data_IF_377468876564
#
_entry.id   IF_377468876564
#
_cell.length_a   1.000
_cell.length_b   1.000
_cell.length_c   1.000
_cell.angle_alpha   90.00
_cell.angle_beta   90.00
_cell.angle_gamma   90.00
#
_symmetry.space_group_name_H-M   'P 1'
#
loop_
_entity.id
_entity.type
_entity.pdbx_description
1 polymer ?
#
# COMPACT_ATOMS: atom_id res chain seq x y z
N UNK A 1 -15.14 -19.21 5.51
CA UNK A 1 -14.69 -18.67 4.05
C UNK A 1 -13.39 -19.45 3.78
N UNK A 2 -13.84 -20.26 3.03
CA UNK A 2 -12.60 -21.84 2.00
C UNK A 2 -11.18 -21.06 1.49
N UNK A 3 -10.29 -21.96 2.77
CA UNK A 3 -9.15 -21.11 2.13
C UNK A 3 -8.30 -21.56 0.81
N UNK A 4 -8.03 -19.90 0.13
CA UNK A 4 -6.89 -20.32 -1.01
C UNK A 4 -5.95 -21.10 -0.69
N UNK A 5 -5.86 -22.26 -1.38
CA UNK A 5 -4.11 -22.41 -1.23
C UNK A 5 -3.71 -22.41 -2.46
N UNK A 6 -3.21 -20.87 -2.26
CA UNK A 6 -1.69 -21.26 -4.01
C UNK A 6 -0.30 -21.37 -3.80
N UNK A 7 -0.24 -22.46 -5.19
CA UNK A 7 0.93 -23.54 -5.02
C UNK A 7 2.23 -22.43 -5.44
N UNK A 8 3.20 -22.06 -4.62
CA UNK A 8 4.34 -21.37 -5.23
C UNK A 8 5.26 -22.40 -5.07
N UNK A 9 5.67 -22.49 -6.62
CA UNK A 9 6.79 -23.36 -7.06
C UNK A 9 8.33 -23.09 -6.37
N UNK A 10 8.42 -22.95 -5.33
CA UNK A 10 10.01 -23.20 -4.83
C UNK A 10 10.29 -24.30 -4.01
N UNK A 11 10.53 -25.21 -4.13
CA UNK A 11 11.15 -26.55 -2.97
C UNK A 11 10.88 -26.68 -1.79
N UNK A 12 10.04 -27.35 -1.75
CA UNK A 12 9.13 -28.16 -0.27
C UNK A 12 9.17 -27.81 0.68
N UNK A 13 8.07 -26.63 0.96
CA UNK A 13 6.82 -26.75 2.12
C UNK A 13 5.88 -25.70 1.29
N UNK A 14 4.43 -26.59 1.79
CA UNK A 14 3.22 -25.46 1.13
C UNK A 14 3.15 -24.08 2.51
N UNK A 15 3.19 -22.90 1.82
CA UNK A 15 3.30 -21.28 2.23
C UNK A 15 1.92 -21.16 2.42
N UNK A 16 1.63 -21.59 3.97
CA UNK A 16 -0.06 -21.30 4.23
C UNK A 16 -0.45 -19.24 4.87
N UNK A 17 -0.77 -18.83 3.47
CA UNK A 17 -1.05 -17.62 3.72
C UNK A 17 -1.87 -16.83 4.54
N UNK A 18 -2.04 -17.98 5.53
CA UNK A 18 -2.66 -17.11 7.11
C UNK A 18 -1.68 -17.09 8.54
N UNK A 19 0.07 -17.95 7.85
CA UNK A 19 0.84 -17.80 8.65
C UNK A 19 1.95 -16.45 7.88
N UNK A 20 1.56 -16.20 6.68
CA UNK A 20 2.45 -14.88 6.50
C UNK A 20 1.38 -13.67 6.74
N UNK A 21 0.51 -13.50 6.24
CA UNK A 21 -0.44 -12.58 7.17
C UNK A 21 -1.08 -12.54 8.16
N UNK A 22 -0.45 -11.93 9.53
CA UNK A 22 -1.29 -11.70 10.64
C UNK A 22 -3.00 -11.23 10.59
N UNK A 23 -3.78 -12.00 11.25
CA UNK A 23 -5.35 -11.44 11.50
C UNK A 23 -5.44 -10.57 12.39
N UNK A 24 -4.04 -10.56 13.49
CA UNK A 24 -3.88 -9.45 14.68
C UNK A 24 -3.44 -8.27 14.11
N UNK A 25 -4.29 -7.30 14.60
CA UNK A 25 -4.28 -5.63 13.89
C UNK A 25 -4.53 -5.41 12.90
N UNK A 26 -5.43 -6.36 12.00
CA UNK A 26 -5.41 -6.22 10.95
C UNK A 26 -6.84 -5.17 10.75
N UNK A 27 -6.73 -4.06 9.91
CA UNK A 27 -7.36 -3.03 10.12
C UNK A 27 -7.76 -2.73 8.79
N UNK A 28 -7.44 -2.84 7.35
CA UNK A 28 -7.39 -3.13 6.29
C UNK A 28 -7.32 -4.24 5.30
N UNK A 29 -8.01 -4.73 4.26
CA UNK A 29 -7.26 -5.75 3.20
C UNK A 29 -8.03 -5.42 1.92
N UNK A 30 -7.55 -5.12 0.94
CA UNK A 30 -7.97 -4.93 -0.21
C UNK A 30 -7.28 -5.96 -1.11
N UNK A 31 -7.57 -7.28 -1.05
CA UNK A 31 -7.19 -8.31 -2.25
C UNK A 31 -7.37 -8.24 -3.41
N UNK A 32 -8.34 -7.04 -3.93
CA UNK A 32 -8.22 -6.95 -5.67
C UNK A 32 -8.64 -8.31 -6.03
N UNK A 33 -9.47 -9.27 -5.76
CA UNK A 33 -9.60 -10.76 -5.96
C UNK A 33 -11.42 -10.66 -6.70
N UNK A 34 -11.96 -9.11 -6.55
CA UNK A 34 -13.12 -8.83 -6.79
C UNK A 34 -13.48 -9.44 -8.54
N UNK A 35 -12.85 -9.17 -9.71
CA UNK A 35 -12.65 -9.15 -10.71
C UNK A 35 -13.76 -8.76 -11.78
N UNK A 36 -14.15 -7.84 -10.95
CA UNK A 36 -15.42 -7.15 -11.81
C UNK A 36 -16.10 -6.16 -11.05
N UNK A 37 -16.52 -4.82 -11.49
CA UNK A 37 -17.83 -4.24 -10.77
C UNK A 37 -16.69 -2.60 -10.00
N UNK A 38 -17.07 -2.14 -9.39
CA UNK A 38 -16.75 -1.02 -8.54
C UNK A 38 -16.29 -0.84 -7.14
N UNK A 39 -16.67 -1.90 -6.83
CA UNK A 39 -16.11 -2.24 -5.32
C UNK A 39 -14.65 -2.90 -5.44
N UNK A 40 -13.68 -2.25 -3.86
CA UNK A 40 -12.96 -3.06 -3.96
C UNK A 40 -13.21 -3.53 -1.99
N UNK A 41 -13.27 -4.39 -2.07
CA UNK A 41 -13.81 -5.08 -0.60
C UNK A 41 -12.56 -5.68 0.58
N UNK A 42 -12.80 -4.22 1.26
CA UNK A 42 -12.14 -4.89 2.59
C UNK A 42 -12.48 -5.92 3.17
N UNK A 43 -11.70 -6.48 2.86
CA UNK A 43 -11.33 -8.41 3.88
C UNK A 43 -11.65 -8.46 5.70
N UNK A 44 -10.96 -7.04 5.96
CA UNK A 44 -10.97 -6.94 7.93
C UNK A 44 -11.78 -6.83 7.93
N UNK A 45 -11.96 -6.76 9.26
CA UNK A 45 -13.42 -6.75 10.39
C UNK A 45 -13.53 -5.66 10.13
N UNK A 46 -13.08 -4.40 9.82
CA UNK A 46 -13.59 -3.07 9.86
C UNK A 46 -14.97 -2.93 8.73
N UNK A 47 -14.80 -3.74 7.23
CA UNK A 47 -15.15 -3.13 6.22
C UNK A 47 -14.96 -2.06 6.04
N UNK A 48 -13.75 -1.25 5.47
CA UNK A 48 -13.63 -0.14 4.81
C UNK A 48 -13.31 -0.49 3.53
N UNK A 49 -14.81 -0.69 2.73
CA UNK A 49 -14.82 -0.64 1.30
C UNK A 49 -14.46 0.64 0.69
N UNK A 50 -13.64 0.35 -0.56
CA UNK A 50 -13.33 1.19 -1.66
C UNK A 50 -14.19 1.29 -2.87
N UNK A 51 -14.28 2.47 -3.24
CA UNK A 51 -14.78 2.21 -4.56
C UNK A 51 -14.00 2.59 -5.52
N UNK A 52 -13.48 1.92 -6.87
CA UNK A 52 -13.23 2.61 -7.80
C UNK A 52 -13.63 3.48 -8.79
N UNK A 53 -12.63 4.41 -9.23
CA UNK A 53 -12.72 5.72 -9.57
C UNK A 53 -12.70 5.88 -10.82
N UNK A 54 -13.34 6.20 -12.31
CA UNK A 54 -12.42 6.09 -13.37
C UNK A 54 -11.84 4.16 -13.94
N UNK A 55 -12.61 3.52 -13.44
CA UNK A 55 -11.84 2.12 -13.99
C UNK A 55 -12.90 1.44 -14.10
N UNK A 56 -13.01 0.65 -15.19
CA UNK A 56 -13.66 -0.57 -15.35
C UNK A 56 -13.51 -2.32 -15.52
N UNK A 57 -14.15 -3.11 -16.35
CA UNK A 57 -13.77 -4.11 -15.79
C UNK A 57 -12.84 -4.95 -16.49
N UNK A 58 -12.30 -4.03 -17.28
CA UNK A 58 -10.85 -4.13 -17.51
C UNK A 58 -9.72 -3.99 -17.40
N UNK A 59 -9.54 -3.28 -16.25
CA UNK A 59 -8.69 -2.80 -15.25
C UNK A 59 -8.47 -4.06 -14.04
N UNK A 60 -9.43 -4.90 -14.13
CA UNK A 60 -9.00 -6.44 -13.22
C UNK A 60 -8.39 -7.15 -14.08
N UNK A 61 -6.80 -7.33 -13.71
CA UNK A 61 -5.97 -8.48 -14.45
C UNK A 61 -5.50 -9.52 -13.42
N UNK A 62 -4.94 -10.52 -14.32
CA UNK A 62 -4.52 -11.23 -13.48
C UNK A 62 -3.14 -10.46 -12.35
N UNK A 63 -3.57 -11.28 -10.69
CA UNK A 63 -2.40 -10.78 -10.13
C UNK A 63 -1.37 -11.81 -9.65
N UNK A 64 -1.09 -11.38 -8.31
CA UNK A 64 -0.34 -12.17 -7.48
C UNK A 64 -0.42 -13.69 -6.94
N UNK A 65 -2.16 -13.35 -6.20
CA UNK A 65 -3.15 -14.69 -5.86
C UNK A 65 -3.95 -13.96 -6.58
N UNK A 66 -5.24 -14.77 -7.54
CA UNK A 66 -6.32 -13.95 -7.98
C UNK A 66 -5.98 -12.87 -9.11
N UNK A 67 -6.94 -12.26 -8.99
CA UNK A 67 -6.97 -10.97 -9.26
C UNK A 67 -6.06 -9.99 -8.86
N UNK A 68 -5.79 -8.61 -9.77
CA UNK A 68 -5.04 -7.11 -9.40
C UNK A 68 -5.73 -6.11 -10.29
N UNK A 69 -5.63 -5.06 -9.59
CA UNK A 69 -5.89 -3.77 -10.42
C UNK A 69 -4.56 -3.28 -11.17
N UNK A 70 -4.97 -2.97 -12.48
CA UNK A 70 -4.35 -2.41 -13.48
C UNK A 70 -4.57 -0.82 -13.09
N UNK A 71 -3.29 0.20 -13.29
CA UNK A 71 -3.65 1.33 -13.03
C UNK A 71 -3.15 2.33 -14.18
N UNK A 72 -3.75 3.05 -15.53
CA UNK A 72 -3.12 3.59 -16.66
C UNK A 72 -1.98 4.96 -16.54
N UNK A 73 -1.97 5.55 -15.68
CA UNK A 73 -1.04 6.34 -14.79
C UNK A 73 -1.87 7.40 -16.34
N UNK A 74 -2.68 7.47 -16.29
CA UNK A 74 -3.22 8.63 -17.71
C UNK A 74 -3.74 9.69 -17.25
N UNK A 75 -4.48 10.88 -18.24
CA UNK A 75 -5.22 11.49 -18.47
C UNK A 75 -6.50 10.84 -16.89
N UNK A 76 -7.00 10.25 -17.19
CA UNK A 76 -8.25 9.66 -17.17
C UNK A 76 -8.16 8.77 -15.66
N UNK A 77 -8.56 9.84 -14.17
CA UNK A 77 -7.87 9.96 -12.97
C UNK A 77 -8.11 8.57 -12.66
N UNK A 78 -7.24 7.51 -12.12
CA UNK A 78 -7.84 5.64 -11.83
C UNK A 78 -7.12 5.86 -10.55
N UNK A 79 -8.22 5.09 -9.42
CA UNK A 79 -7.66 5.25 -8.21
C UNK A 79 -8.96 4.31 -7.48
N UNK A 80 -8.87 3.88 -5.87
CA UNK A 80 -9.44 3.56 -5.33
C UNK A 80 -9.74 4.60 -4.26
N UNK A 81 -11.20 5.11 -4.34
CA UNK A 81 -11.68 5.58 -3.15
C UNK A 81 -11.82 5.07 -1.89
N UNK A 82 -11.56 5.02 -0.52
CA UNK A 82 -11.93 4.46 0.91
C UNK A 82 -12.42 5.66 1.10
N UNK A 83 -13.82 5.74 1.90
CA UNK A 83 -13.85 6.53 2.61
C UNK A 83 -13.58 6.70 3.97
N UNK A 84 -13.15 7.73 5.00
CA UNK A 84 -12.74 7.91 6.42
C UNK A 84 -13.14 6.97 7.40
N UNK A 85 -12.63 6.56 7.89
CA UNK A 85 -12.85 5.84 9.30
C UNK A 85 -11.90 5.65 10.56
N UNK A 86 -12.06 5.41 11.77
CA UNK A 86 -11.18 5.61 13.10
C UNK A 86 -10.78 4.60 12.75
N UNK A 87 -10.59 3.43 12.36
CA UNK A 87 -9.72 2.96 11.95
C UNK A 87 -8.42 2.55 11.40
N UNK A 88 -8.48 4.03 10.37
CA UNK A 88 -7.70 4.04 9.66
C UNK A 88 -6.83 5.53 9.86
N UNK A 89 -7.04 6.17 11.27
CA UNK A 89 -5.90 7.32 11.84
C UNK A 89 -5.66 6.76 12.78
N UNK A 90 -4.76 6.39 12.45
CA UNK A 90 -3.04 5.84 13.27
C UNK A 90 -2.68 6.71 14.48
N UNK A 91 -2.63 8.57 14.56
CA UNK A 91 -2.45 9.37 15.30
C UNK A 91 -0.91 9.13 15.51
N UNK A 92 -0.51 8.98 16.64
CA UNK A 92 0.61 8.75 17.02
C UNK A 92 1.52 7.01 17.09
N UNK A 93 0.35 5.97 16.78
CA UNK A 93 0.28 4.56 17.25
C UNK A 93 1.42 4.27 15.83
N UNK A 94 1.66 3.08 16.74
CA UNK A 94 2.22 2.39 15.62
C UNK A 94 1.42 1.62 13.79
N UNK A 95 1.60 1.40 12.85
CA UNK A 95 0.96 0.91 11.90
C UNK A 95 1.58 0.31 11.07
N UNK A 96 1.54 -0.64 10.16
CA UNK A 96 2.30 -0.72 8.68
C UNK A 96 1.22 -1.15 7.51
N UNK A 97 1.96 -1.11 6.73
CA UNK A 97 1.09 -1.20 5.44
C UNK A 97 1.87 -2.09 4.34
N UNK A 98 1.42 -2.76 3.79
CA UNK A 98 1.91 -3.63 2.63
C UNK A 98 1.31 -3.37 1.41
N UNK A 99 2.06 -3.56 0.05
CA UNK A 99 1.21 -4.07 -0.92
C UNK A 99 2.27 -4.79 -1.96
N UNK A 100 1.58 -5.54 -2.80
CA UNK A 100 2.54 -5.74 -4.05
C UNK A 100 2.38 -4.87 -5.24
N UNK A 101 3.42 -4.41 -5.84
CA UNK A 101 3.04 -3.40 -6.76
C UNK A 101 4.11 -3.56 -7.65
N UNK A 102 3.62 -3.91 -9.10
CA UNK A 102 4.59 -3.22 -10.24
C UNK A 102 4.39 -2.54 -11.29
N UNK A 103 5.42 -1.10 -11.15
CA UNK A 103 5.27 -0.12 -11.03
C UNK A 103 5.74 -0.04 -12.82
N UNK A 104 4.99 0.83 -13.61
CA UNK A 104 5.67 1.18 -14.68
C UNK A 104 7.20 2.29 -15.09
N UNK A 105 8.00 2.07 -15.92
CA UNK A 105 8.87 3.03 -16.40
C UNK A 105 8.54 4.40 -16.48
N UNK A 106 7.84 4.85 -16.51
CA UNK A 106 7.35 6.46 -16.79
C UNK A 106 7.38 7.39 -15.60
N UNK A 107 8.60 7.96 -15.13
CA UNK A 107 8.16 8.61 -13.99
C UNK A 107 7.83 10.17 -14.27
N UNK A 108 6.95 10.44 -14.99
CA UNK A 108 7.00 11.83 -15.05
C UNK A 108 6.03 12.67 -14.23
N UNK A 109 5.80 12.01 -13.00
CA UNK A 109 4.87 12.32 -11.91
C UNK A 109 4.95 10.84 -11.06
N UNK A 110 5.14 11.72 -9.58
CA UNK A 110 5.46 10.71 -8.54
C UNK A 110 3.71 9.98 -8.80
N UNK A 111 3.86 8.84 -8.13
CA UNK A 111 3.08 7.54 -8.11
C UNK A 111 2.94 7.16 -6.76
N UNK A 112 1.17 7.35 -6.20
CA UNK A 112 0.72 7.33 -5.52
C UNK A 112 0.61 5.78 -4.84
N UNK A 113 0.88 5.30 -4.12
CA UNK A 113 0.50 3.72 -3.32
C UNK A 113 -0.76 3.69 -2.12
N UNK A 114 -0.38 4.31 -1.79
CA UNK A 114 -1.30 4.51 0.07
C UNK A 114 -1.62 5.78 0.16
N UNK A 115 -2.77 6.59 0.31
CA UNK A 115 -2.09 7.59 0.66
C UNK A 115 -3.49 8.21 1.48
N UNK A 116 -3.57 9.32 2.51
CA UNK A 116 -4.36 9.30 3.53
C UNK A 116 -4.56 10.77 3.81
N UNK A 117 -5.22 11.64 2.38
CA UNK A 117 -5.37 12.86 2.61
C UNK A 117 -4.30 14.03 1.76
N UNK A 118 -3.37 12.87 0.65
CA UNK A 118 -2.10 13.26 -0.01
C UNK A 118 -0.87 13.80 0.63
N UNK A 119 -0.90 13.98 1.85
CA UNK A 119 0.28 14.10 2.72
C UNK A 119 0.66 15.36 2.96
N UNK A 120 0.09 16.43 2.26
CA UNK A 120 0.58 17.99 2.32
C UNK A 120 -0.01 18.69 3.98
N UNK A 121 -1.41 18.20 4.15
CA UNK A 121 -1.85 19.05 5.29
C UNK A 121 -1.37 18.44 6.85
N UNK A 122 -1.84 18.99 7.92
CA UNK A 122 -1.19 18.18 9.06
C UNK A 122 -2.28 17.09 9.56
N UNK A 123 -2.04 15.96 9.51
CA UNK A 123 -2.47 14.53 10.26
C UNK A 123 -2.38 13.86 8.71
N UNK A 124 -1.95 14.75 7.07
CA UNK A 124 -2.03 13.52 6.28
C UNK A 124 -1.33 12.92 6.22
N UNK A 125 -0.79 11.98 5.46
CA UNK A 125 0.51 11.24 5.06
C UNK A 125 0.04 10.90 3.27
N UNK A 126 1.16 10.31 2.93
CA UNK A 126 1.59 9.53 1.35
C UNK A 126 2.46 8.62 1.35
N UNK A 127 2.43 7.39 1.34
CA UNK A 127 3.46 6.71 0.21
C UNK A 127 3.30 5.97 -0.84
N UNK A 128 4.33 6.29 -1.48
CA UNK A 128 4.46 6.76 -3.01
C UNK A 128 5.88 6.75 -3.44
N UNK A 129 5.74 6.07 -4.88
CA UNK A 129 7.18 6.31 -5.78
C UNK A 129 7.48 7.44 -6.10
N UNK A 130 9.02 8.02 -5.48
CA UNK A 130 9.66 9.46 -6.20
C UNK A 130 9.85 8.63 -7.64
N UNK A 131 9.44 10.43 -8.56
CA UNK A 131 9.31 10.48 -10.02
C UNK A 131 10.93 11.04 -10.78
N UNK A 132 12.12 10.70 -10.07
CA UNK A 132 13.21 10.79 -10.38
C UNK A 132 14.22 9.50 -10.09
N UNK A 133 13.90 8.75 -8.99
CA UNK A 133 14.41 7.42 -8.33
C UNK A 133 13.87 6.42 -9.10
N UNK A 134 12.34 6.62 -8.76
CA UNK A 134 11.54 4.99 -8.37
C UNK A 134 11.54 5.00 -6.95
N UNK A 135 12.29 5.17 -6.21
CA UNK A 135 12.31 4.65 -4.61
C UNK A 135 10.80 4.88 -3.97
N UNK A 136 10.52 4.57 -2.84
CA UNK A 136 9.93 4.44 -2.13
C UNK A 136 10.11 5.55 -1.35
N UNK A 137 9.06 6.68 -0.97
CA UNK A 137 8.88 7.77 -0.10
C UNK A 137 7.65 7.97 0.69
N UNK A 138 8.25 7.98 2.49
CA UNK A 138 6.50 8.70 2.74
C UNK A 138 7.08 10.14 3.21
N UNK A 139 5.54 10.56 3.05
CA UNK A 139 5.69 12.42 3.09
C UNK A 139 4.39 12.33 4.29
N UNK A 140 4.97 13.66 4.78
CA UNK A 140 3.59 14.23 5.50
C UNK A 140 3.72 15.59 5.98
N UNK A 141 2.57 16.22 6.44
CA UNK A 141 2.74 17.58 6.79
C UNK A 141 3.68 18.83 5.68
N UNK A 142 3.92 18.17 4.39
CA UNK A 142 4.63 19.21 3.31
C UNK A 142 5.96 18.45 3.79
N UNK A 143 6.47 17.33 4.04
CA UNK A 143 8.02 17.00 4.32
C UNK A 143 8.31 15.56 4.10
N UNK A 144 9.31 15.35 3.35
CA UNK A 144 9.66 14.35 3.17
C UNK A 144 9.92 13.38 4.84
N UNK A 145 9.83 12.23 4.78
CA UNK A 145 10.31 11.39 6.20
C UNK A 145 11.24 10.71 5.97
N UNK A 146 10.77 9.62 4.62
CA UNK A 146 11.87 8.48 4.67
C UNK A 146 12.26 8.48 2.93
N UNK A 147 13.01 8.37 2.50
CA UNK A 147 13.53 7.97 1.10
C UNK A 147 14.04 6.62 0.76
N UNK A 148 13.47 5.61 0.35
CA UNK A 148 13.99 4.50 0.37
C UNK A 148 15.25 4.45 -0.30
N UNK A 149 16.10 3.05 -1.20
CA UNK A 149 17.32 3.35 -2.56
C UNK A 149 17.21 2.19 -3.13
N UNK A 150 16.02 1.26 -3.48
CA UNK A 150 16.27 0.73 -4.48
C UNK A 150 14.68 1.40 -5.41
N UNK A 151 15.35 1.47 -6.50
CA UNK A 151 14.71 1.71 -7.72
C UNK A 151 13.35 0.37 -7.71
N UNK A 152 12.24 1.00 -8.31
CA UNK A 152 10.82 -0.11 -7.99
C UNK A 152 10.39 0.07 -9.69
N UNK A 153 10.62 1.09 -10.47
CA UNK A 153 9.98 1.34 -11.60
C UNK A 153 11.04 0.76 -12.89
N UNK A 154 10.77 -0.89 -12.74
CA UNK A 154 11.63 -1.42 -13.33
C UNK A 154 10.41 -2.62 -14.10
N UNK A 155 8.95 -2.60 -13.71
CA UNK A 155 8.27 -3.31 -14.27
C UNK A 155 8.12 -4.75 -14.01
N UNK A 156 9.00 -4.62 -13.02
CA UNK A 156 8.88 -6.24 -12.23
C UNK A 156 7.76 -6.20 -10.97
N UNK A 157 7.56 -7.32 -10.51
CA UNK A 157 6.60 -7.41 -8.94
C UNK A 157 7.94 -7.29 -7.76
N UNK A 158 7.29 -6.69 -7.27
CA UNK A 158 7.53 -6.18 -5.45
C UNK A 158 6.34 -5.81 -4.50
N UNK A 159 7.14 -6.62 -3.14
CA UNK A 159 6.41 -6.51 -2.40
C UNK A 159 6.97 -5.58 -1.22
N UNK A 160 6.03 -4.94 -1.36
CA UNK A 160 6.74 -3.21 -0.60
C UNK A 160 5.79 -3.24 0.91
N UNK A 161 6.62 -2.60 1.81
CA UNK A 161 5.91 -2.49 3.01
C UNK A 161 6.69 -0.78 3.82
N UNK A 162 6.23 -0.49 4.50
CA UNK A 162 6.26 0.72 5.39
C UNK A 162 5.87 0.73 6.92
N UNK A 163 6.28 0.57 7.61
CA UNK A 163 6.04 0.54 9.80
C UNK A 163 6.78 1.42 10.27
N UNK A 164 5.33 2.05 10.79
CA UNK A 164 6.01 2.62 11.86
C UNK A 164 6.03 2.02 13.45
N UNK A 165 7.42 2.05 14.36
CA UNK A 165 7.35 1.22 15.19
C UNK A 165 8.00 2.42 16.28
N UNK A 166 7.44 3.06 17.07
CA UNK A 166 7.11 4.19 17.96
C UNK A 166 7.38 5.11 17.52
N UNK A 167 8.58 5.87 17.12
CA UNK A 167 9.34 7.09 16.45
C UNK A 167 10.06 6.71 15.49
N UNK A 168 10.21 5.47 15.13
CA UNK A 168 10.53 4.51 13.79
C UNK A 168 10.01 4.52 12.69
N UNK A 169 10.75 4.86 11.38
CA UNK A 169 9.94 4.54 10.03
C UNK A 169 10.99 3.42 9.28
N UNK A 170 9.96 2.82 8.62
CA UNK A 170 11.17 1.89 7.97
C UNK A 170 10.32 1.41 6.72
N UNK A 171 11.17 1.02 5.49
CA UNK A 171 10.72 0.48 4.46
C UNK A 171 11.33 -0.71 3.80
N UNK A 172 10.32 -2.28 3.53
CA UNK A 172 10.66 -3.16 3.28
C UNK A 172 10.67 -3.02 1.97
N UNK A 173 11.70 -3.63 0.93
CA UNK A 173 11.48 -4.29 -0.48
C UNK A 173 11.62 -5.86 -0.47
N UNK A 174 10.34 -6.57 -1.04
CA UNK A 174 11.10 -7.89 -1.13
C UNK A 174 11.54 -8.55 0.20
N UNK A 175 10.78 -8.72 1.26
CA UNK A 175 10.57 -8.80 2.34
C UNK A 175 12.36 -8.71 3.03
N UNK A 176 13.33 -7.37 2.49
CA UNK A 176 14.45 -6.96 3.11
C UNK A 176 13.99 -6.02 3.53
N UNK A 177 15.01 -5.06 4.20
CA UNK A 177 15.05 -3.81 4.74
C UNK A 177 15.83 -3.10 3.57
N UNK A 178 14.71 -1.88 3.29
CA UNK A 178 15.52 -0.84 1.84
C UNK A 178 16.01 0.14 3.28
N UNK A 179 16.00 0.87 4.26
CA UNK A 179 16.13 1.59 4.81
C UNK A 179 15.18 1.86 6.12
N UNK A 180 15.82 2.87 7.20
CA UNK A 180 15.13 3.19 8.33
C UNK A 180 15.58 4.56 8.49
N UNK A 181 14.81 5.71 9.22
CA UNK A 181 14.71 6.37 9.90
C UNK A 181 14.40 6.07 11.63
N UNK A 182 15.46 6.43 12.42
CA UNK A 182 15.04 6.12 13.83
C UNK A 182 14.35 6.98 15.02
N UNK A 183 14.36 8.17 14.14
CA UNK A 183 13.44 9.34 14.81
C UNK A 183 12.73 10.19 13.95
N UNK A 184 12.63 9.54 12.47
CA UNK A 184 11.50 10.30 11.67
C UNK A 184 10.02 10.41 12.23
N UNK A 185 9.53 10.25 13.48
CA UNK A 185 8.14 9.76 13.55
C UNK A 185 7.98 10.48 14.58
N UNK A 186 9.09 11.05 15.29
CA UNK A 186 9.09 11.73 16.81
C UNK A 186 8.28 12.89 16.78
N UNK A 187 6.72 12.80 17.33
CA UNK A 187 5.77 13.71 17.60
C UNK A 187 4.91 13.91 16.22
N UNK A 188 5.07 12.90 15.21
CA UNK A 188 3.77 13.06 14.07
C UNK A 188 2.74 12.48 14.07
N UNK A 189 1.95 13.16 14.08
CA UNK A 189 0.68 12.84 14.38
C UNK A 189 0.20 12.78 12.96
N UNK A 190 -0.67 11.41 13.01
CA UNK A 190 -1.13 11.18 11.65
C UNK A 190 -2.63 10.92 12.00
N UNK A 191 -3.43 11.30 12.48
CA UNK A 191 -4.96 11.26 13.45
C UNK A 191 -5.99 12.65 12.27
N UNK A 192 -6.27 12.05 11.20
CA UNK A 192 -7.47 13.13 9.62
C UNK A 192 -7.98 12.56 9.62
N UNK A 193 -9.32 13.18 9.58
CA UNK A 193 -10.39 12.89 9.17
C UNK A 193 -10.42 12.78 7.69
N UNK A 194 -9.55 12.42 6.96
CA UNK A 194 -9.39 12.65 4.99
C UNK A 194 -9.87 11.27 4.87
N UNK A 195 -10.26 11.03 3.55
CA UNK A 195 -10.59 9.85 2.93
C UNK A 195 -8.87 8.94 2.54
N UNK A 196 -8.85 7.64 2.63
CA UNK A 196 -7.72 6.81 2.10
C UNK A 196 -7.59 7.24 0.34
N UNK A 197 -6.98 6.85 -0.09
CA UNK A 197 -6.83 6.67 -1.83
C UNK A 197 -5.96 5.68 -1.78
N UNK A 198 -6.56 4.61 -2.73
CA UNK A 198 -5.08 3.46 -3.46
C UNK A 198 -4.90 4.17 -5.02
N UNK A 199 -3.37 3.81 -5.47
CA UNK A 199 -3.04 4.43 -6.75
C UNK A 199 -3.32 5.92 -6.80
N UNK A 200 -3.81 6.55 -6.20
CA UNK A 200 -3.44 8.28 -6.11
C UNK A 200 -3.11 8.84 -5.10
N UNK A 201 -2.19 9.67 -5.23
CA UNK A 201 -1.97 10.69 -3.81
C UNK A 201 -2.69 12.27 -4.01
N UNK A 202 -2.18 12.71 -5.05
CA UNK A 202 -2.96 14.30 -5.52
C UNK A 202 -2.71 14.49 -7.08
N UNK A 203 -4.03 15.22 -6.92
CA UNK A 203 -3.44 15.82 -8.69
C UNK A 203 -3.41 14.96 -9.64
N UNK A 204 -2.55 14.91 -10.15
CA UNK A 204 -1.95 13.66 -11.38
C UNK A 204 -0.67 13.32 -10.79
N UNK A 205 -0.77 12.77 -9.86
CA UNK A 205 -0.19 11.53 -9.12
C UNK A 205 -0.57 10.35 -9.24
N UNK A 206 -0.95 9.77 -9.91
CA UNK A 206 -1.72 8.64 -10.29
C UNK A 206 -0.68 7.69 -10.34
N UNK A 207 -0.73 6.04 -9.73
CA UNK A 207 0.08 4.92 -10.10
C UNK A 207 0.25 4.57 -11.53
N UNK A 208 0.87 3.75 -11.99
CA UNK A 208 0.68 3.45 -13.45
C UNK A 208 1.72 1.85 -13.22
N UNK A 209 0.77 1.11 -13.45
CA UNK A 209 1.23 -0.41 -13.24
C UNK A 209 0.26 -1.27 -12.46
N UNK A 210 0.85 -2.46 -11.78
CA UNK A 210 -0.23 -3.05 -10.93
C UNK A 210 -0.62 -3.02 -9.54
N UNK A 211 -1.58 -2.69 -8.58
CA UNK A 211 -0.97 -3.12 -7.42
C UNK A 211 -1.96 -3.41 -6.89
N UNK A 212 -1.67 -4.47 -5.86
CA UNK A 212 -2.21 -5.89 -5.57
C UNK A 212 -2.10 -6.15 -3.70
N UNK A 213 -2.92 -7.08 -3.29
CA UNK A 213 -2.82 -7.56 -1.78
C UNK A 213 -2.51 -6.25 -0.89
N UNK A 214 -3.06 -5.07 -1.45
CA UNK A 214 -3.00 -3.91 0.21
C UNK A 214 -3.49 -4.49 1.28
N UNK A 215 -2.22 -4.39 2.00
CA UNK A 215 -2.73 -4.36 3.77
C UNK A 215 -2.41 -3.55 4.83
N UNK A 216 -2.95 -3.17 5.97
CA UNK A 216 -2.94 -2.38 6.67
C UNK A 216 -3.11 -3.03 8.28
N UNK A 217 -2.23 -1.99 8.84
CA UNK A 217 -2.18 -3.09 10.82
C UNK A 217 -2.09 -1.82 11.24
N UNK A 218 -2.37 -1.58 12.51
CA UNK A 218 -2.67 -0.93 13.44
C UNK A 218 -1.28 -1.06 14.46
N UNK A 219 -0.18 -2.14 13.93
CA UNK A 219 0.51 -2.33 14.54
C UNK A 219 1.57 -2.08 13.67
N UNK A 220 3.03 -2.28 14.55
CA UNK A 220 4.47 -2.71 13.47
C UNK A 220 3.84 -3.83 13.53
N UNK A 221 4.38 -4.70 12.32
CA UNK A 221 4.99 -6.11 12.11
C UNK A 221 6.59 -6.41 12.47
N UNK A 222 6.74 -7.50 12.89
CA UNK A 222 7.53 -7.81 13.48
C UNK A 222 8.04 -8.94 12.38
N UNK A 223 9.87 -8.72 12.01
CA UNK A 223 10.67 -9.49 10.83
C UNK A 223 10.03 -10.93 10.55
N UNK A 224 9.43 -11.52 11.23
CA UNK A 224 8.77 -12.66 11.23
C UNK A 224 7.22 -12.59 10.19
N UNK A 225 6.63 -11.59 10.27
CA UNK A 225 5.59 -10.86 9.84
C UNK A 225 5.81 -10.90 8.72
N UNK A 226 7.10 -9.99 8.05
CA UNK A 226 7.34 -9.04 7.00
C UNK A 226 8.22 -10.27 6.09
N UNK A 227 8.88 -10.91 5.97
CA UNK A 227 9.55 -12.23 5.54
C UNK A 227 8.76 -13.15 4.52
N UNK A 228 7.77 -12.65 3.90
CA UNK A 228 6.71 -13.80 3.96
C UNK A 228 6.44 -13.67 2.08
#
# INVERSE_FOLDING_TARGET
>A
MPLAKLEIYNNKSWINLNKLYPAEGLVGWWAFDEGAGITAYDHSKNKNHGTLINMTDEDWVDGVVGKALEFDGGVTNEYVSIPDAASLRFGTSDFSIGAFIKAGVDLSFHRGIYCKGGGITEGTFAFYLDKLSGFLRFFTGGTVILDGTIALNDNKLHYIQVIRSGNSLSFYVDSVLDTTTEAGMAGIDLNTAADVFIGWRDVSRFFLGLIDEVRVYNRALVLSEIKA
#
